data_IF_162038878771
#
_entry.id   IF_162038878771
#
_cell.length_a   1.000
_cell.length_b   1.000
_cell.length_c   1.000
_cell.angle_alpha   90.00
_cell.angle_beta   90.00
_cell.angle_gamma   90.00
#
_symmetry.space_group_name_H-M   'P 1'
#
loop_
_entity.id
_entity.type
_entity.pdbx_description
1 polymer ?
#
# COMPACT_ATOMS: atom_id res chain seq x y z
N UNK A 1 -8.53 14.33 -7.28
CA UNK A 1 -8.00 12.66 -7.69
C UNK A 1 -6.65 13.09 -8.59
N UNK A 2 -5.69 12.15 -8.47
CA UNK A 2 -5.01 12.46 -9.97
C UNK A 2 -5.69 11.30 -10.89
N UNK A 3 -5.45 11.52 -12.08
CA UNK A 3 -5.72 10.64 -13.32
C UNK A 3 -4.74 9.54 -13.23
N UNK A 4 -5.69 8.04 -13.45
CA UNK A 4 -5.00 6.90 -13.77
C UNK A 4 -3.65 7.18 -15.18
N UNK A 5 -2.78 6.43 -14.49
CA UNK A 5 -1.76 6.37 -15.66
C UNK A 5 -2.40 4.87 -16.68
N UNK A 6 -1.72 4.63 -17.53
CA UNK A 6 -1.52 3.59 -18.47
C UNK A 6 -0.82 2.68 -17.98
N UNK A 7 0.01 2.74 -16.90
CA UNK A 7 1.09 2.10 -16.40
C UNK A 7 0.15 1.15 -15.04
N UNK A 8 -0.72 2.31 -14.46
CA UNK A 8 -1.54 1.26 -13.16
C UNK A 8 -2.72 0.20 -13.67
N UNK A 9 -3.07 1.02 -15.28
CA UNK A 9 -3.66 0.29 -15.46
C UNK A 9 -3.62 -1.22 -16.21
N UNK A 10 -2.28 -1.40 -17.08
CA UNK A 10 -1.75 -2.44 -17.06
C UNK A 10 -1.53 -3.28 -16.09
N UNK A 11 -0.47 -3.02 -14.95
CA UNK A 11 -0.50 -3.55 -13.98
C UNK A 11 -1.32 -4.45 -13.29
N UNK A 12 -2.63 -3.93 -12.69
CA UNK A 12 -3.82 -4.04 -11.81
C UNK A 12 -4.12 -5.60 -13.25
N UNK A 13 -3.92 -4.90 -14.64
CA UNK A 13 -5.00 -5.92 -15.46
C UNK A 13 -4.04 -6.89 -15.25
N UNK A 14 -2.80 -7.52 -15.12
CA UNK A 14 -2.04 -8.52 -15.16
C UNK A 14 -1.91 -9.04 -13.62
N UNK A 15 -2.08 -8.26 -13.19
CA UNK A 15 -2.40 -8.80 -11.44
C UNK A 15 -3.54 -9.73 -11.23
N UNK A 16 -4.42 -9.20 -12.15
CA UNK A 16 -5.85 -10.40 -12.24
C UNK A 16 -5.97 -11.11 -12.90
N UNK A 17 -5.11 -11.50 -13.83
CA UNK A 17 -5.07 -12.76 -15.13
C UNK A 17 -4.24 -13.43 -14.55
N UNK A 18 -4.07 -14.80 -14.44
CA UNK A 18 -3.53 -16.10 -14.07
C UNK A 18 -3.42 -17.20 -15.54
N UNK A 19 -2.39 -17.23 -16.05
CA UNK A 19 -1.07 -16.22 -15.56
C UNK A 19 -1.15 -14.84 -16.13
N UNK A 20 -0.27 -14.37 -15.19
CA UNK A 20 -0.34 -12.87 -15.54
C UNK A 20 0.79 -12.50 -17.00
N UNK A 21 -0.26 -12.96 -17.89
CA UNK A 21 0.84 -12.39 -19.31
C UNK A 21 -1.03 -12.29 -20.24
N UNK A 22 -0.44 -11.22 -20.56
CA UNK A 22 -1.53 -10.84 -22.07
C UNK A 22 -0.74 -10.30 -23.15
N UNK A 23 -1.16 -10.33 -24.37
CA UNK A 23 -1.08 -9.57 -25.54
C UNK A 23 -1.22 -8.53 -25.33
N UNK A 24 -0.71 -7.26 -26.39
CA UNK A 24 -0.42 -6.14 -26.39
C UNK A 24 -2.15 -5.28 -26.79
N UNK A 25 -2.83 -6.32 -27.76
CA UNK A 25 -3.91 -5.69 -28.05
C UNK A 25 -5.00 -5.86 -26.24
N UNK A 26 -4.92 -6.97 -25.93
CA UNK A 26 -5.74 -6.95 -24.97
C UNK A 26 -5.54 -5.62 -23.80
N UNK A 27 -4.35 -5.72 -23.48
CA UNK A 27 -3.71 -4.56 -22.62
C UNK A 27 -4.67 -3.07 -23.30
N UNK A 28 -4.52 -2.65 -24.77
CA UNK A 28 -5.17 -1.49 -25.31
C UNK A 28 -6.49 -1.63 -25.18
N UNK A 29 -7.20 -2.79 -25.30
CA UNK A 29 -8.94 -3.09 -25.50
C UNK A 29 -8.70 -2.29 -23.57
N UNK A 30 -8.00 -2.95 -22.83
CA UNK A 30 -8.65 -2.53 -21.17
C UNK A 30 -8.55 -1.15 -20.92
N UNK A 31 -7.07 -1.14 -21.15
CA UNK A 31 -6.97 0.73 -21.60
C UNK A 31 -7.66 1.48 -21.81
N UNK A 32 -8.69 1.21 -22.97
CA UNK A 32 -9.59 2.26 -23.54
C UNK A 32 -10.79 2.43 -23.00
N UNK A 33 -11.22 0.78 -22.14
CA UNK A 33 -12.17 0.96 -21.29
C UNK A 33 -11.82 2.11 -20.20
N UNK A 34 -10.70 2.23 -19.60
CA UNK A 34 -10.20 3.21 -18.94
C UNK A 34 -9.86 4.61 -19.50
N UNK A 35 -10.40 5.10 -20.50
CA UNK A 35 -10.21 6.52 -20.77
C UNK A 35 -8.74 6.39 -21.58
N UNK A 36 -7.80 5.37 -21.35
CA UNK A 36 -6.48 5.37 -22.15
C UNK A 36 -6.24 5.44 -23.73
N UNK A 37 -5.87 6.45 -24.63
CA UNK A 37 -5.48 6.47 -25.73
C UNK A 37 -4.66 5.17 -25.91
N UNK A 38 -4.97 4.89 -27.42
CA UNK A 38 -3.78 3.40 -27.70
C UNK A 38 -2.48 3.58 -27.47
N UNK A 39 -1.95 4.47 -28.18
CA UNK A 39 -0.80 5.29 -27.97
C UNK A 39 -0.10 5.30 -26.79
N UNK A 40 -0.82 6.21 -25.74
CA UNK A 40 -0.38 6.22 -24.48
C UNK A 40 -0.08 4.34 -23.58
N UNK A 41 -1.08 3.75 -23.65
CA UNK A 41 -0.83 2.18 -23.59
C UNK A 41 0.57 1.54 -23.78
N UNK A 42 0.50 1.80 -25.21
CA UNK A 42 1.83 1.08 -25.99
C UNK A 42 3.15 2.13 -25.34
N UNK A 43 3.51 2.99 -24.96
CA UNK A 43 4.55 3.54 -24.36
C UNK A 43 4.74 3.64 -23.52
N UNK A 44 3.43 3.08 -22.44
CA UNK A 44 3.90 2.55 -21.20
C UNK A 44 3.88 1.44 -21.10
N UNK A 45 3.81 0.44 -22.00
CA UNK A 45 4.37 -0.90 -22.26
C UNK A 45 6.31 -1.00 -22.04
N UNK A 46 6.52 0.09 -22.85
CA UNK A 46 7.80 0.07 -23.50
C UNK A 46 8.56 0.73 -22.30
N UNK A 47 7.67 1.52 -21.77
CA UNK A 47 9.03 2.41 -20.53
C UNK A 47 8.64 1.17 -19.52
N UNK A 48 7.65 0.59 -18.96
CA UNK A 48 7.72 -0.81 -18.43
C UNK A 48 8.85 -1.86 -18.68
N UNK A 49 8.66 -2.19 -19.72
CA UNK A 49 9.89 -3.35 -20.46
C UNK A 49 11.25 -2.57 -19.88
N UNK A 50 11.43 -1.49 -20.51
CA UNK A 50 12.53 -0.65 -20.30
C UNK A 50 12.87 -0.35 -18.61
N UNK A 51 12.24 -0.23 -18.33
CA UNK A 51 12.67 0.40 -16.33
C UNK A 51 12.35 -1.39 -15.55
N UNK A 52 11.90 -2.82 -16.26
CA UNK A 52 12.46 -4.32 -15.77
C UNK A 52 10.84 -4.60 -14.59
N UNK A 53 9.94 -3.58 -15.31
CA UNK A 53 8.64 -4.27 -14.50
C UNK A 53 7.92 -5.16 -15.40
N UNK A 54 8.23 -5.23 -16.75
CA UNK A 54 7.82 -6.13 -17.58
C UNK A 54 8.73 -6.75 -17.94
N UNK A 55 8.62 -7.89 -18.90
CA UNK A 55 9.06 -8.48 -20.02
C UNK A 55 8.10 -8.95 -21.35
N UNK A 56 8.63 -9.31 -22.37
CA UNK A 56 7.68 -9.44 -23.71
C UNK A 56 8.55 -10.96 -24.05
N UNK A 57 7.14 -11.85 -23.72
CA UNK A 57 7.59 -13.71 -24.23
C UNK A 57 6.32 -13.35 -25.28
N UNK A 58 6.69 -14.34 -26.88
CA UNK A 58 5.58 -14.57 -27.46
C UNK A 58 4.89 -13.81 -28.23
N UNK A 59 5.27 -12.66 -27.84
CA UNK A 59 4.17 -11.56 -28.17
C UNK A 59 3.16 -10.82 -27.27
N UNK A 60 3.09 -11.17 -26.28
CA UNK A 60 2.51 -11.34 -25.00
C UNK A 60 3.59 -10.14 -23.64
N UNK A 61 2.87 -9.49 -22.83
CA UNK A 61 3.59 -8.76 -21.37
C UNK A 61 3.23 -9.81 -20.38
N UNK A 62 4.55 -9.96 -19.59
CA UNK A 62 4.06 -10.48 -17.92
C UNK A 62 4.67 -9.46 -17.28
N UNK A 63 4.26 -9.82 -16.25
CA UNK A 63 5.20 -9.21 -14.78
C UNK A 63 5.94 -9.86 -14.85
N UNK A 64 7.46 -9.49 -14.12
CA UNK A 64 8.72 -9.75 -13.92
C UNK A 64 8.47 -10.71 -12.36
N UNK A 65 9.09 -11.53 -12.40
CA UNK A 65 8.91 -12.22 -10.55
C UNK A 65 9.19 -10.84 -9.93
N UNK A 66 10.10 -9.87 -10.28
CA UNK A 66 10.82 -9.20 -9.15
C UNK A 66 9.45 -7.89 -8.66
N UNK A 67 8.50 -7.79 -9.78
CA UNK A 67 7.27 -6.75 -9.42
C UNK A 67 6.58 -8.18 -8.93
N UNK A 68 6.14 -8.93 -9.20
CA UNK A 68 5.01 -9.76 -8.60
C UNK A 68 5.65 -9.80 -6.93
N UNK A 69 6.79 -10.23 -7.20
CA UNK A 69 7.21 -10.51 -5.79
C UNK A 69 7.07 -9.17 -4.33
N UNK A 70 7.23 -8.18 -5.48
CA UNK A 70 7.13 -6.32 -4.71
C UNK A 70 5.38 -6.31 -4.49
N UNK A 71 4.69 -6.53 -5.51
CA UNK A 71 3.12 -6.52 -5.29
C UNK A 71 2.45 -7.47 -4.17
N UNK A 72 2.71 -8.58 -4.16
CA UNK A 72 2.70 -9.72 -2.87
C UNK A 72 3.26 -8.54 -1.67
N UNK A 73 4.18 -8.51 -1.44
CA UNK A 73 4.95 -7.87 -0.12
C UNK A 73 3.64 -6.53 0.28
N UNK A 74 3.04 -5.99 -0.94
CA UNK A 74 2.20 -4.69 -0.88
C UNK A 74 0.98 -5.44 -0.36
N UNK A 75 0.51 -6.02 -1.50
CA UNK A 75 -0.91 -6.92 -0.23
C UNK A 75 -0.29 -7.63 0.97
N UNK A 76 0.44 -8.27 1.46
CA UNK A 76 0.65 -8.71 2.83
C UNK A 76 0.31 -7.19 3.93
N UNK A 77 1.00 -6.18 2.93
CA UNK A 77 1.43 -4.86 3.93
C UNK A 77 -0.25 -4.70 3.95
N UNK A 78 -1.29 -4.76 3.21
CA UNK A 78 -2.44 -4.45 3.18
C UNK A 78 -3.33 -4.98 4.23
N UNK A 79 -2.65 -6.28 4.53
CA UNK A 79 -2.98 -7.10 6.03
C UNK A 79 -1.68 -7.68 6.74
N UNK A 80 -1.33 -6.36 7.52
CA UNK A 80 -0.37 -6.28 8.38
C UNK A 80 -0.51 -7.89 9.13
N UNK A 81 0.27 -8.78 9.33
CA UNK A 81 0.05 -9.88 10.43
C UNK A 81 0.49 -9.46 12.18
N UNK A 82 -0.68 -9.33 13.16
CA UNK A 82 -0.82 -9.13 13.87
C UNK A 82 -0.45 -9.54 15.05
N UNK A 83 -0.37 -9.61 16.49
CA UNK A 83 0.05 -10.44 17.54
C UNK A 83 -1.44 -9.63 18.55
N UNK A 84 -1.87 -10.50 20.05
CA UNK A 84 -2.21 -9.90 21.19
C UNK A 84 -1.55 -9.07 21.24
N UNK A 85 -1.49 -7.79 21.91
CA UNK A 85 -1.28 -6.71 22.54
C UNK A 85 -1.25 -7.00 23.71
N UNK A 86 -0.13 -6.43 24.34
CA UNK A 86 -0.31 -6.81 26.03
C UNK A 86 0.46 -5.65 26.76
N UNK A 87 -0.15 -4.73 26.26
CA UNK A 87 0.25 -3.00 26.78
C UNK A 87 2.24 -2.90 25.98
N UNK A 88 2.50 -3.73 25.47
CA UNK A 88 4.15 -3.16 25.25
C UNK A 88 4.25 -2.80 23.81
N UNK A 89 5.34 -2.01 23.68
CA UNK A 89 5.70 -1.16 22.69
C UNK A 89 7.02 -0.95 22.62
N UNK A 90 7.22 -0.78 20.58
CA UNK A 90 8.53 -1.41 20.80
C UNK A 90 9.04 0.20 20.43
N UNK A 91 10.13 0.22 20.45
CA UNK A 91 10.95 1.82 20.89
C UNK A 91 12.73 1.65 19.95
N UNK A 92 12.47 2.51 19.11
CA UNK A 92 13.64 2.50 18.19
C UNK A 92 14.34 3.78 18.05
N UNK A 93 15.21 3.97 18.75
CA UNK A 93 16.12 5.39 19.18
C UNK A 93 17.48 5.20 18.00
N UNK A 94 17.66 6.13 17.17
CA UNK A 94 18.43 6.40 16.05
C UNK A 94 19.74 6.66 17.14
N UNK A 95 20.82 5.77 16.57
CA UNK A 95 22.15 5.52 17.22
C UNK A 95 23.20 6.30 16.41
N UNK A 96 23.07 6.09 15.31
CA UNK A 96 23.77 6.19 14.42
C UNK A 96 24.29 8.22 14.37
N UNK A 97 25.64 8.66 14.53
CA UNK A 97 26.10 9.83 14.32
C UNK A 97 25.12 10.66 12.96
N UNK A 98 25.43 11.89 12.88
CA UNK A 98 25.34 12.35 11.62
C UNK A 98 25.37 12.22 10.24
N UNK A 99 23.64 11.55 10.02
CA UNK A 99 23.34 11.10 8.74
C UNK A 99 23.70 12.11 7.67
N UNK A 100 23.92 11.27 6.01
CA UNK A 100 23.91 12.57 5.23
C UNK A 100 22.13 12.17 4.90
N UNK A 101 22.04 13.52 3.99
CA UNK A 101 20.65 13.18 4.11
C UNK A 101 19.46 12.15 3.25
N UNK A 102 20.54 12.27 2.01
CA UNK A 102 19.73 10.45 1.37
C UNK A 102 19.48 9.20 2.67
N UNK A 103 20.60 9.08 3.56
CA UNK A 103 19.89 8.30 4.17
C UNK A 103 19.37 8.29 5.48
N UNK A 104 19.16 9.32 5.97
CA UNK A 104 17.94 10.12 6.85
C UNK A 104 16.59 9.94 6.15
N UNK A 105 16.25 10.46 4.57
CA UNK A 105 15.57 10.02 4.02
C UNK A 105 14.83 8.39 4.23
N UNK A 106 16.32 7.58 3.80
CA UNK A 106 16.64 6.06 3.90
C UNK A 106 15.17 5.64 4.61
N UNK A 107 15.98 5.91 5.94
CA UNK A 107 15.59 5.42 7.51
C UNK A 107 14.29 5.94 7.50
N UNK A 108 13.90 7.11 7.15
CA UNK A 108 12.49 7.80 7.56
C UNK A 108 11.36 6.73 6.27
N UNK A 109 11.62 6.32 5.40
CA UNK A 109 10.93 5.38 4.82
C UNK A 109 10.64 4.35 5.37
N UNK A 110 11.88 3.60 5.80
CA UNK A 110 12.44 2.28 6.73
C UNK A 110 11.12 2.27 7.54
N UNK A 111 11.11 3.29 8.56
CA UNK A 111 10.08 3.29 9.54
C UNK A 111 8.91 3.76 9.57
N UNK A 112 8.43 4.71 8.46
CA UNK A 112 7.24 4.55 7.78
C UNK A 112 6.62 3.05 7.38
N UNK A 113 7.31 1.92 6.49
CA UNK A 113 6.75 1.10 6.21
C UNK A 113 7.53 0.13 7.42
N UNK A 114 7.95 0.29 8.80
CA UNK A 114 7.26 -0.06 9.40
C UNK A 114 6.31 0.35 10.52
N UNK A 115 5.88 1.09 10.12
CA UNK A 115 4.55 2.27 10.96
C UNK A 115 4.85 2.72 12.52
N UNK A 116 6.38 2.75 12.64
CA UNK A 116 6.67 3.36 13.87
C UNK A 116 6.39 5.08 13.57
N UNK A 117 6.20 5.97 14.60
CA UNK A 117 5.56 7.19 14.41
C UNK A 117 6.87 7.55 15.31
N UNK A 118 7.40 9.03 14.31
CA UNK A 118 8.45 9.74 15.55
C UNK A 118 7.67 10.59 16.66
N UNK A 119 8.08 10.29 18.03
CA UNK A 119 8.22 10.84 19.24
C UNK A 119 8.55 12.40 19.41
N UNK A 120 10.38 12.24 19.07
CA UNK A 120 11.18 13.64 18.67
C UNK A 120 11.62 12.93 17.48
N UNK A 121 12.93 14.03 17.46
CA UNK A 121 13.99 13.61 16.70
C UNK A 121 14.85 12.57 16.84
N UNK A 122 14.64 11.30 16.23
CA UNK A 122 15.19 9.96 15.98
C UNK A 122 15.08 9.22 16.90
N UNK A 123 13.75 9.15 17.54
CA UNK A 123 12.94 8.40 18.58
C UNK A 123 11.81 8.05 17.95
N UNK A 124 11.46 6.68 17.30
CA UNK A 124 10.36 6.53 16.83
C UNK A 124 9.86 5.05 17.48
N UNK A 125 8.61 4.98 17.59
CA UNK A 125 7.83 4.04 18.86
C UNK A 125 6.12 3.43 18.16
N UNK A 126 5.98 2.74 18.69
CA UNK A 126 4.53 2.16 18.18
C UNK A 126 4.32 0.94 19.23
N UNK A 127 3.18 0.43 19.55
CA UNK A 127 2.10 -0.88 20.18
C UNK A 127 3.43 -1.96 19.18
N UNK A 128 3.61 -2.85 20.09
CA UNK A 128 4.35 -4.10 19.70
C UNK A 128 3.38 -5.40 19.51
N UNK A 129 2.46 -4.46 18.63
CA UNK A 129 1.10 -5.97 17.84
C UNK A 129 1.80 -6.04 16.58
N UNK A 130 2.77 -5.98 15.71
CA UNK A 130 2.68 -5.99 14.28
C UNK A 130 3.86 -7.37 14.33
N UNK A 131 3.36 -8.58 13.60
CA UNK A 131 4.84 -9.19 13.10
C UNK A 131 5.48 -8.87 11.87
N UNK A 132 6.25 -8.61 11.78
CA UNK A 132 7.20 -8.12 10.64
C UNK A 132 8.83 -7.89 10.85
N UNK A 133 9.67 -8.43 9.39
CA UNK A 133 10.66 -8.44 9.41
C UNK A 133 11.80 -6.65 9.88
N UNK A 134 12.53 -6.39 10.20
CA UNK A 134 13.07 -5.18 10.50
C UNK A 134 14.21 -4.94 8.98
N UNK A 135 13.59 -3.57 8.07
CA UNK A 135 14.58 -3.71 7.11
C UNK A 135 16.23 -3.28 7.80
N UNK A 136 17.47 -3.54 7.26
CA UNK A 136 18.89 -3.69 7.08
C UNK A 136 19.07 -2.19 7.87
N UNK A 137 18.74 -0.93 7.16
CA UNK A 137 18.69 0.23 7.69
C UNK A 137 18.47 0.91 8.56
N UNK A 138 16.98 -0.53 8.94
CA UNK A 138 16.92 0.30 10.59
C UNK A 138 17.60 -0.72 11.98
N UNK A 139 17.30 -1.93 11.28
CA UNK A 139 18.33 -2.68 12.07
C UNK A 139 19.80 -2.69 12.44
N UNK A 140 20.73 -1.97 11.52
CA UNK A 140 21.76 -0.98 11.36
C UNK A 140 21.84 0.08 12.44
N UNK A 141 21.19 1.10 12.15
CA UNK A 141 21.06 2.14 12.69
C UNK A 141 20.25 2.67 14.06
N UNK A 142 19.87 2.00 14.54
CA UNK A 142 18.63 2.12 15.37
C UNK A 142 19.25 0.87 16.65
N UNK A 143 19.16 1.38 17.83
CA UNK A 143 19.35 0.61 19.17
C UNK A 143 17.42 0.56 19.41
N UNK A 144 17.45 -1.04 19.54
CA UNK A 144 15.62 -1.30 19.39
C UNK A 144 15.46 -1.71 21.35
N UNK A 145 14.44 -1.01 21.82
CA UNK A 145 14.10 -1.30 23.02
C UNK A 145 12.75 -2.01 23.07
N UNK A 146 12.26 -2.36 24.13
CA UNK A 146 10.85 -2.64 24.53
C UNK A 146 10.59 -1.73 25.77
N UNK A 147 9.29 -1.52 26.27
CA UNK A 147 8.41 -0.88 27.23
C UNK A 147 7.23 -0.77 26.80
N UNK A 148 7.14 0.15 27.60
CA UNK A 148 5.40 0.99 28.02
C UNK A 148 5.06 2.34 28.31
N UNK A 149 4.84 3.17 27.94
CA UNK A 149 4.39 4.37 28.48
C UNK A 149 3.94 4.41 30.14
N UNK A 150 4.41 4.76 30.66
CA UNK A 150 3.89 5.48 31.92
C UNK A 150 2.17 6.19 32.12
N UNK A 151 2.21 7.41 31.04
CA UNK A 151 0.99 7.77 30.89
C UNK A 151 -0.25 6.82 30.26
N UNK A 152 -1.02 7.70 29.63
CA UNK A 152 -2.25 7.05 28.78
C UNK A 152 -1.87 6.71 27.64
N UNK A 153 -1.65 5.33 27.24
CA UNK A 153 -1.46 5.09 25.88
C UNK A 153 -2.57 5.60 24.80
N UNK A 154 -3.59 5.47 24.90
CA UNK A 154 -4.55 6.04 24.08
C UNK A 154 -4.14 7.76 23.88
N UNK A 155 -3.52 8.89 24.65
CA UNK A 155 -3.35 9.99 24.03
C UNK A 155 -2.17 9.74 24.01
N UNK A 156 -0.81 8.84 23.87
CA UNK A 156 0.00 8.78 22.96
C UNK A 156 -0.05 8.38 21.45
N UNK A 157 -1.12 7.45 21.49
CA UNK A 157 -1.64 7.01 20.30
C UNK A 157 -1.82 7.82 19.38
N UNK A 158 -3.14 9.17 20.27
CA UNK A 158 -3.55 10.23 19.52
C UNK A 158 -2.21 11.31 19.15
N UNK A 159 -1.25 11.29 19.71
CA UNK A 159 -0.05 12.46 19.51
C UNK A 159 0.52 11.81 18.58
N UNK A 160 0.70 10.57 18.48
CA UNK A 160 1.49 9.74 16.91
C UNK A 160 1.12 9.62 16.14
N UNK A 161 -0.43 10.00 16.18
CA UNK A 161 -0.82 9.95 14.18
C UNK A 161 -2.21 10.48 14.43
N UNK A 162 -2.19 11.65 13.52
CA UNK A 162 -3.78 12.01 12.76
C UNK A 162 -4.53 10.90 13.10
N UNK A 163 -5.04 10.11 13.63
CA UNK A 163 -6.53 9.25 13.79
C UNK A 163 -7.58 10.01 13.28
N UNK A 164 -8.35 11.24 13.61
CA UNK A 164 -9.16 11.47 13.08
C UNK A 164 -9.23 12.34 11.85
N UNK A 165 -8.12 12.82 11.59
CA UNK A 165 -7.99 12.77 10.26
C UNK A 165 -7.92 11.40 9.13
N UNK A 166 -7.53 10.91 9.38
CA UNK A 166 -7.07 9.30 8.94
C UNK A 166 -8.61 8.45 8.74
N UNK A 167 -9.19 8.54 9.67
CA UNK A 167 -10.94 7.98 9.70
C UNK A 167 -11.58 8.94 9.12
N UNK A 168 -11.87 10.16 8.82
CA UNK A 168 -12.27 10.93 7.65
C UNK A 168 -11.94 11.04 6.68
N UNK A 169 -10.60 10.59 6.06
CA UNK A 169 -10.38 10.36 4.74
C UNK A 169 -10.66 8.65 4.49
N UNK A 170 -11.13 8.30 5.47
CA UNK A 170 -11.31 6.75 4.86
C UNK A 170 -12.55 6.75 4.84
N UNK A 171 -13.55 7.03 5.55
CA UNK A 171 -15.03 7.50 5.54
C UNK A 171 -15.24 8.07 3.80
N UNK A 172 -14.80 9.28 3.60
CA UNK A 172 -14.71 9.82 2.58
C UNK A 172 -14.63 9.39 1.16
N UNK A 173 -13.39 7.88 1.46
CA UNK A 173 -12.69 6.76 0.48
C UNK A 173 -13.52 6.18 0.33
N UNK A 174 -14.39 5.42 1.25
CA UNK A 174 -15.41 4.54 1.02
C UNK A 174 -16.69 4.90 0.86
N UNK A 175 -17.20 6.02 0.89
CA UNK A 175 -18.43 6.35 0.56
C UNK A 175 -18.24 6.96 -0.82
N UNK A 176 -16.69 7.19 -1.86
CA UNK A 176 -16.40 7.50 -2.58
C UNK A 176 -16.35 6.17 -3.58
N UNK A 177 -16.01 4.96 -3.11
CA UNK A 177 -16.04 3.57 -3.67
C UNK A 177 -17.47 2.97 -4.02
N UNK A 178 -18.57 3.19 -3.01
CA UNK A 178 -19.82 3.20 -2.65
C UNK A 178 -20.19 3.74 -4.08
N UNK A 179 -20.06 5.23 -4.38
CA UNK A 179 -21.09 6.44 -5.56
C UNK A 179 -19.77 6.08 -6.92
N UNK A 180 -18.47 5.12 -6.75
CA UNK A 180 -17.77 5.47 -8.45
C UNK A 180 -18.76 4.84 -9.34
N UNK A 181 -19.11 5.43 -10.22
CA UNK A 181 -19.56 4.65 -11.67
C UNK A 181 -18.58 4.48 -12.86
N UNK A 182 -18.47 3.28 -13.38
CA UNK A 182 -18.16 2.54 -14.09
C UNK A 182 -16.38 2.05 -13.53
N UNK A 183 -16.00 1.42 -14.31
CA UNK A 183 -14.39 0.82 -14.08
C UNK A 183 -13.79 1.97 -13.61
N UNK A 184 -13.49 2.91 -14.37
CA UNK A 184 -12.16 3.78 -14.35
C UNK A 184 -12.30 4.59 -13.22
N UNK A 185 -13.09 4.88 -12.75
CA UNK A 185 -13.59 5.82 -11.45
C UNK A 185 -13.48 4.64 -10.42
N UNK A 186 -14.44 3.66 -10.21
CA UNK A 186 -13.99 3.12 -9.14
C UNK A 186 -12.68 2.53 -8.72
N UNK A 187 -11.43 1.83 -9.71
CA UNK A 187 -10.57 1.45 -10.00
C UNK A 187 -9.18 3.32 -9.21
N UNK A 188 -9.75 4.21 -9.50
CA UNK A 188 -8.99 5.77 -9.64
C UNK A 188 -9.36 5.94 -8.04
N UNK A 189 -10.34 5.40 -7.51
CA UNK A 189 -10.89 5.52 -5.60
C UNK A 189 -9.91 4.50 -4.90
N UNK A 190 -10.29 2.95 -5.61
CA UNK A 190 -9.56 1.73 -5.23
C UNK A 190 -7.72 2.39 -4.97
N UNK A 191 -7.46 2.94 -6.29
CA UNK A 191 -5.64 2.93 -5.98
C UNK A 191 -5.71 4.24 -4.46
N UNK A 192 -6.40 5.39 -4.60
CA UNK A 192 -6.44 6.09 -3.28
C UNK A 192 -6.74 5.03 -2.08
N UNK A 193 -7.56 4.44 -1.84
CA UNK A 193 -7.66 3.80 -0.52
C UNK A 193 -7.18 2.51 -0.23
N UNK A 194 -6.16 2.12 -1.53
CA UNK A 194 -5.42 1.26 -1.19
C UNK A 194 -3.46 1.94 -0.78
N UNK A 195 -3.49 3.38 -1.19
CA UNK A 195 -2.35 4.28 -0.49
C UNK A 195 -2.66 4.77 0.75
N UNK A 196 -4.36 4.99 0.80
CA UNK A 196 -4.41 4.88 2.74
C UNK A 196 -4.21 4.36 3.45
N UNK A 197 -4.59 2.98 3.24
CA UNK A 197 -4.22 1.79 3.93
C UNK A 197 -3.15 1.56 4.24
N UNK A 198 -2.06 1.72 3.42
CA UNK A 198 -0.39 1.81 3.23
C UNK A 198 -0.17 2.44 4.63
N UNK A 199 -0.09 3.99 4.81
CA UNK A 199 -0.72 4.78 5.89
C UNK A 199 -1.25 4.32 7.31
N UNK A 200 -2.54 3.77 7.40
CA UNK A 200 -2.84 3.02 8.63
C UNK A 200 -2.14 2.82 9.33
N UNK A 201 -1.36 3.21 10.81
CA UNK A 201 -1.65 2.88 11.97
C UNK A 201 -1.26 1.34 12.63
N UNK A 202 -2.34 0.91 12.20
CA UNK A 202 -2.78 -0.87 12.56
C UNK A 202 -2.52 -1.18 14.33
N UNK A 203 -3.10 0.38 14.89
CA UNK A 203 -2.91 0.71 16.22
C UNK A 203 -4.08 -1.44 17.05
N UNK A 204 -3.68 -1.84 18.07
CA UNK A 204 -4.72 -2.32 18.48
C UNK A 204 -5.69 -2.03 19.39
N UNK A 205 -6.71 -2.96 19.20
CA UNK A 205 -8.11 -2.47 19.32
C UNK A 205 -8.63 -1.16 20.55
N UNK A 206 -7.64 -1.49 21.84
CA UNK A 206 -7.72 -0.77 22.64
C UNK A 206 -6.92 0.81 22.57
N UNK A 207 -6.63 1.23 21.58
CA UNK A 207 -6.10 1.88 21.41
C UNK A 207 -6.45 3.10 19.48
N UNK A 208 -7.60 2.27 19.54
CA UNK A 208 -8.75 2.68 18.36
C UNK A 208 -9.49 4.05 18.91
N UNK A 209 -9.99 4.66 18.63
CA UNK A 209 -10.81 5.65 18.77
C UNK A 209 -12.21 4.84 18.23
N UNK A 210 -13.53 4.79 18.96
CA UNK A 210 -14.88 4.47 18.65
C UNK A 210 -14.83 4.23 16.95
N UNK A 211 -15.96 3.53 16.51
CA UNK A 211 -16.15 3.47 15.23
C UNK A 211 -15.08 3.69 14.04
N UNK A 212 -13.60 3.27 14.51
CA UNK A 212 -12.44 3.13 13.68
C UNK A 212 -12.62 3.00 12.37
N UNK A 213 -12.58 3.12 11.21
CA UNK A 213 -13.16 3.04 9.62
C UNK A 213 -12.14 1.67 9.38
N UNK A 214 -10.92 1.56 9.62
CA UNK A 214 -9.81 0.14 9.05
C UNK A 214 -10.30 -0.73 8.64
N UNK A 215 -11.02 -1.47 9.37
CA UNK A 215 -10.85 -2.46 9.14
C UNK A 215 -12.05 -2.63 8.40
N UNK A 216 -13.30 -1.87 8.31
CA UNK A 216 -14.59 -1.39 6.82
C UNK A 216 -14.07 -1.40 5.83
N UNK A 217 -13.20 -0.46 5.39
CA UNK A 217 -12.10 0.11 4.29
C UNK A 217 -11.52 -1.26 3.82
N UNK A 218 -10.97 -1.78 4.33
CA UNK A 218 -10.26 -3.05 3.83
C UNK A 218 -11.06 -4.08 3.37
N UNK A 219 -12.45 -4.31 4.08
CA UNK A 219 -13.34 -5.20 3.25
C UNK A 219 -13.83 -5.00 1.90
N UNK A 220 -14.35 -3.34 1.85
CA UNK A 220 -14.79 -2.91 0.91
C UNK A 220 -13.89 -3.13 -0.10
N UNK A 221 -12.74 -2.64 0.21
CA UNK A 221 -11.45 -2.68 -1.08
C UNK A 221 -11.02 -4.71 -1.33
N UNK A 222 -11.41 -5.01 -0.40
CA UNK A 222 -11.26 -6.26 -1.06
C UNK A 222 -12.64 -7.05 -1.69
N UNK A 223 -13.47 -6.70 -1.65
CA UNK A 223 -14.72 -6.92 -2.29
C UNK A 223 -14.32 -6.69 -4.04
N UNK A 224 -14.03 -5.04 -3.61
CA UNK A 224 -13.71 -4.61 -4.98
C UNK A 224 -12.47 -5.17 -5.79
N UNK A 225 -11.40 -5.74 -5.20
CA UNK A 225 -10.41 -6.38 -6.21
C UNK A 225 -11.07 -7.65 -6.36
N UNK A 226 -11.80 -8.58 -5.67
CA UNK A 226 -12.56 -9.34 -6.31
C UNK A 226 -13.21 -9.68 -7.58
N UNK A 227 -14.14 -8.20 -7.30
CA UNK A 227 -14.56 -8.14 -8.36
C UNK A 227 -14.19 -7.66 -10.00
N UNK A 228 -13.01 -6.75 -9.26
CA UNK A 228 -12.29 -6.38 -10.54
C UNK A 228 -11.79 -7.69 -11.38
N UNK A 229 -11.11 -8.27 -10.48
CA UNK A 229 -10.58 -9.75 -10.43
C UNK A 229 -11.19 -10.42 -11.38
N UNK A 230 -12.36 -11.11 -10.98
CA UNK A 230 -13.80 -11.28 -11.97
C UNK A 230 -14.01 -11.15 -13.33
N UNK A 231 -14.10 -9.67 -13.81
CA UNK A 231 -14.11 -8.74 -14.57
C UNK A 231 -13.46 -8.68 -15.72
N UNK A 232 -12.35 -8.45 -15.35
CA UNK A 232 -10.87 -8.62 -16.10
C UNK A 232 -10.74 -9.92 -17.07
N UNK A 233 -10.82 -11.12 -16.71
CA UNK A 233 -10.87 -11.71 -17.66
C UNK A 233 -12.03 -12.21 -19.00
N UNK A 234 -13.32 -11.54 -18.71
CA UNK A 234 -14.08 -10.88 -19.71
C UNK A 234 -13.55 -9.77 -21.11
N UNK A 235 -12.74 -9.31 -20.78
CA UNK A 235 -12.38 -7.85 -21.19
C UNK A 235 -11.18 -8.67 -22.14
N UNK A 236 -10.39 -9.45 -21.28
CA UNK A 236 -9.05 -10.31 -22.08
C UNK A 236 -9.35 -10.86 -23.09
N UNK A 237 -10.55 -11.55 -22.71
CA UNK A 237 -11.01 -13.08 -24.10
C UNK A 237 -11.21 -12.12 -25.33
N UNK A 238 -11.39 -12.96 -26.70
CA UNK A 238 -11.21 -12.85 -27.54
C UNK A 238 -11.30 -11.37 -28.70
#
# INVERSE_FOLDING_TARGET
>A
MRPLTARSIVLSTLLGHHPPQLPARALVRVGALFGAAEGTVRVALTRMVAAGDLEQRGGAYRLTDRLLARQARQDDSRAPRTRRWDGGWEIAVVTSDRRAAPERAALRQAMAALRLAELREGTWLRPANLIRPRPAVAAEQCAWLTGAPEGDPVRLAARLWDLDGWAARARLLSAALERADGPAERFTVAAAVLRHLLADPVLPTGLLPPDWPGADLRRHYDAFERELRALLPQYAGD
#
